data_IF_491050665168
#
_entry.id   IF_491050665168
#
_cell.length_a   1.000
_cell.length_b   1.000
_cell.length_c   1.000
_cell.angle_alpha   90.00
_cell.angle_beta   90.00
_cell.angle_gamma   90.00
#
_symmetry.space_group_name_H-M   'P 1'
#
loop_
_entity.id
_entity.type
_entity.pdbx_description
1 polymer ?
#
# COMPACT_ATOMS: atom_id res chain seq x y z
N UNK A 1 16.37 -42.54 2.40
CA UNK A 1 18.26 -42.70 1.82
C UNK A 1 18.72 -41.85 3.32
N UNK A 2 19.35 -42.36 3.96
CA UNK A 2 19.84 -41.92 4.97
C UNK A 2 20.96 -41.07 5.00
N UNK A 3 20.92 -39.69 5.40
CA UNK A 3 21.97 -38.39 5.21
C UNK A 3 23.78 -38.92 5.41
N UNK A 4 23.41 -39.79 6.64
CA UNK A 4 25.16 -40.19 6.46
C UNK A 4 25.77 -41.39 5.37
N UNK A 5 24.55 -41.76 4.71
CA UNK A 5 25.22 -42.32 3.59
C UNK A 5 25.38 -41.69 2.69
N UNK A 6 24.87 -40.45 2.15
CA UNK A 6 24.72 -39.75 1.21
C UNK A 6 26.20 -38.93 1.90
N UNK A 7 26.29 -38.78 2.59
CA UNK A 7 27.35 -37.97 2.99
C UNK A 7 29.10 -38.80 2.98
N UNK A 8 28.82 -39.81 3.66
CA UNK A 8 30.08 -41.07 3.29
C UNK A 8 30.76 -41.36 1.67
N UNK A 9 28.93 -41.58 0.93
CA UNK A 9 29.78 -41.43 -0.43
C UNK A 9 30.27 -40.22 -0.96
N UNK A 10 29.58 -39.37 -0.31
CA UNK A 10 30.52 -37.80 -1.00
C UNK A 10 32.13 -37.42 -0.17
N UNK A 11 32.12 -38.33 0.85
CA UNK A 11 33.33 -38.03 1.18
C UNK A 11 34.74 -39.17 0.73
N UNK A 12 33.91 -40.11 0.04
CA UNK A 12 34.69 -41.16 -0.59
C UNK A 12 35.26 -40.80 -1.94
N UNK A 13 34.21 -40.14 -2.62
CA UNK A 13 34.52 -39.28 -4.49
C UNK A 13 35.64 -38.13 -3.85
N UNK A 14 35.59 -37.07 -2.75
CA UNK A 14 36.18 -36.26 -2.70
C UNK A 14 37.64 -36.63 -2.26
N UNK A 15 37.87 -37.73 -1.16
CA UNK A 15 38.97 -38.74 -1.35
C UNK A 15 39.44 -39.33 -2.12
N UNK A 16 38.67 -39.59 -3.23
CA UNK A 16 39.91 -40.13 -4.95
C UNK A 16 39.38 -39.12 -5.63
N UNK A 17 39.38 -37.53 -5.53
CA UNK A 17 39.47 -36.74 -6.43
C UNK A 17 41.04 -36.08 -5.91
N UNK A 18 41.08 -35.83 -4.53
CA UNK A 18 42.31 -35.27 -3.76
C UNK A 18 43.54 -36.41 -4.14
N UNK A 19 43.31 -38.02 -3.97
CA UNK A 19 44.25 -38.56 -4.38
C UNK A 19 44.68 -38.85 -5.95
N UNK A 20 43.88 -38.25 -6.76
CA UNK A 20 44.19 -37.56 -8.14
C UNK A 20 44.75 -36.36 -8.62
N UNK A 21 45.12 -35.55 -7.91
CA UNK A 21 45.14 -34.38 -7.92
C UNK A 21 46.73 -34.21 -7.54
N UNK A 22 47.88 -33.94 -8.57
CA UNK A 22 49.06 -34.18 -8.54
C UNK A 22 49.38 -32.30 -8.31
N UNK A 23 49.55 -32.08 -7.06
CA UNK A 23 49.85 -31.11 -7.11
C UNK A 23 50.94 -29.59 -7.27
N UNK A 24 51.13 -29.30 -8.87
CA UNK A 24 52.15 -28.65 -8.98
C UNK A 24 51.73 -26.98 -8.52
N UNK A 25 53.09 -26.44 -8.30
CA UNK A 25 52.65 -25.16 -7.23
C UNK A 25 52.10 -23.94 -8.36
N UNK A 26 52.07 -24.15 -9.33
CA UNK A 26 50.98 -23.16 -10.37
C UNK A 26 49.76 -23.64 -9.98
N UNK A 27 49.27 -24.20 -9.61
CA UNK A 27 47.86 -24.66 -9.74
C UNK A 27 47.15 -24.15 -8.63
N UNK A 28 47.57 -24.42 -7.46
CA UNK A 28 47.45 -23.94 -6.26
C UNK A 28 47.56 -22.49 -6.27
N UNK A 29 48.54 -21.67 -7.01
CA UNK A 29 48.80 -20.19 -7.31
C UNK A 29 47.29 -19.95 -7.84
N UNK A 30 46.97 -20.26 -8.29
CA UNK A 30 45.78 -20.05 -9.36
C UNK A 30 44.23 -20.07 -8.51
N UNK A 31 44.05 -21.02 -7.90
CA UNK A 31 43.16 -21.82 -7.05
C UNK A 31 42.56 -20.31 -5.92
N UNK A 32 44.12 -20.04 -5.60
CA UNK A 32 43.90 -19.06 -4.38
C UNK A 32 44.23 -17.99 -4.68
N UNK A 33 44.33 -17.40 -6.05
CA UNK A 33 43.46 -16.23 -6.65
C UNK A 33 42.43 -16.49 -6.95
N UNK A 34 41.63 -17.11 -7.65
CA UNK A 34 40.10 -17.09 -8.42
C UNK A 34 39.70 -17.17 -6.37
N UNK A 35 39.62 -17.75 -5.38
CA UNK A 35 38.96 -17.88 -4.46
C UNK A 35 39.31 -16.55 -3.37
N UNK A 36 40.34 -16.09 -3.97
CA UNK A 36 40.60 -14.67 -3.58
C UNK A 36 39.81 -13.38 -4.28
N UNK A 37 39.56 -13.63 -5.41
CA UNK A 37 38.70 -12.54 -6.39
C UNK A 37 37.10 -12.93 -6.19
N UNK A 38 36.86 -14.00 -5.85
CA UNK A 38 35.48 -14.40 -5.00
C UNK A 38 34.81 -14.05 -4.05
N UNK A 39 36.04 -14.26 -2.72
CA UNK A 39 35.73 -13.73 -1.35
C UNK A 39 35.85 -11.93 -1.02
N UNK A 40 36.74 -11.56 -2.01
CA UNK A 40 37.37 -9.53 -2.17
C UNK A 40 36.23 -8.95 -1.94
N UNK A 41 35.30 -9.06 -3.21
CA UNK A 41 33.80 -8.17 -2.90
C UNK A 41 32.62 -8.43 -1.79
N UNK A 42 32.92 -10.05 -1.70
CA UNK A 42 32.15 -10.32 -0.39
C UNK A 42 32.54 -9.19 0.70
N UNK A 43 33.95 -9.44 1.47
CA UNK A 43 34.49 -8.73 2.23
C UNK A 43 34.25 -7.15 2.00
N UNK A 44 34.53 -6.73 0.77
CA UNK A 44 34.43 -5.20 0.42
C UNK A 44 32.90 -4.71 1.08
N UNK A 45 31.89 -5.66 0.13
CA UNK A 45 30.63 -5.55 0.47
C UNK A 45 29.95 -5.24 2.25
N UNK A 46 30.68 -6.20 2.81
CA UNK A 46 30.15 -6.66 4.48
C UNK A 46 30.86 -5.23 5.13
N UNK A 47 31.94 -5.08 4.73
CA UNK A 47 32.72 -3.80 5.49
C UNK A 47 32.17 -2.79 5.41
N UNK A 48 31.88 -2.35 3.98
CA UNK A 48 30.86 -1.04 3.57
C UNK A 48 29.48 -1.20 4.25
N UNK A 49 28.99 -2.74 4.96
CA UNK A 49 27.65 -2.94 5.57
C UNK A 49 28.03 -2.26 6.93
N UNK A 50 29.01 -2.83 7.46
CA UNK A 50 29.77 -2.16 8.90
C UNK A 50 29.57 -1.27 9.09
N UNK A 51 30.38 -0.28 8.59
CA UNK A 51 30.98 0.91 8.69
C UNK A 51 29.63 2.27 8.50
N UNK A 52 28.36 1.46 8.31
CA UNK A 52 27.15 2.88 8.06
C UNK A 52 26.96 3.42 8.86
N UNK A 53 28.07 4.60 8.72
CA UNK A 53 27.22 5.63 8.82
C UNK A 53 26.67 6.05 8.12
N UNK A 54 25.24 6.10 8.56
CA UNK A 54 24.54 7.06 7.86
C UNK A 54 24.45 8.15 8.06
N UNK A 55 25.40 8.62 6.68
CA UNK A 55 25.36 10.20 6.28
C UNK A 55 24.15 10.88 6.71
N UNK A 56 24.48 11.96 7.46
CA UNK A 56 23.32 13.01 7.79
C UNK A 56 22.99 13.36 6.15
N UNK A 57 21.66 13.70 5.83
CA UNK A 57 21.04 14.09 5.09
C UNK A 57 21.84 15.25 4.74
N UNK A 58 22.48 15.37 3.71
CA UNK A 58 23.71 16.36 3.07
C UNK A 58 22.59 17.45 2.76
N UNK A 59 22.17 18.48 3.44
CA UNK A 59 21.55 19.55 3.29
C UNK A 59 21.74 20.33 2.14
N UNK A 60 21.63 20.42 1.18
CA UNK A 60 20.69 20.83 -0.20
C UNK A 60 19.56 20.63 -0.18
N UNK A 61 19.22 21.45 0.77
CA UNK A 61 17.49 22.54 0.60
C UNK A 61 17.56 23.59 -0.63
N UNK A 62 17.77 22.73 -2.27
CA UNK A 62 17.43 23.50 -2.96
C UNK A 62 16.27 24.24 -3.06
N UNK A 63 15.92 25.46 -3.05
CA UNK A 63 14.99 26.22 -2.75
C UNK A 63 14.06 25.17 -3.73
N UNK A 64 13.10 24.74 -3.23
CA UNK A 64 11.67 24.01 -3.78
C UNK A 64 10.99 24.75 -3.25
N UNK A 65 10.47 25.38 -4.56
CA UNK A 65 9.12 26.59 -3.96
C UNK A 65 7.85 26.06 -4.03
N UNK A 66 7.41 26.63 -2.85
CA UNK A 66 5.94 26.04 -2.22
C UNK A 66 5.15 26.96 -2.82
N UNK A 67 4.31 25.74 -3.83
CA UNK A 67 3.13 26.85 -4.16
C UNK A 67 2.05 27.31 -3.27
N UNK A 68 0.84 28.08 -3.77
CA UNK A 68 -0.10 28.49 -2.71
C UNK A 68 -0.94 27.18 -1.98
N UNK A 69 -1.29 27.21 -1.44
CA UNK A 69 -2.92 26.28 -0.93
C UNK A 69 -3.41 26.17 -1.75
N UNK A 70 -3.71 24.77 -2.17
CA UNK A 70 -4.86 24.14 -3.07
C UNK A 70 -6.07 23.79 -2.18
N UNK A 71 -7.35 23.00 -2.72
CA UNK A 71 -8.51 22.48 -2.07
C UNK A 71 -8.89 20.95 -2.31
N UNK A 72 -8.76 20.16 -1.30
CA UNK A 72 -9.81 18.95 -1.33
C UNK A 72 -10.47 18.72 -2.53
N UNK A 73 -10.41 18.27 -3.86
CA UNK A 73 -11.19 18.09 -4.62
C UNK A 73 -12.34 17.12 -4.35
N UNK A 74 -11.88 15.74 -3.91
CA UNK A 74 -12.48 14.67 -3.73
C UNK A 74 -12.17 13.87 -2.56
N UNK A 75 -13.31 13.27 -1.86
CA UNK A 75 -13.23 12.01 -0.58
C UNK A 75 -13.26 11.22 -1.12
N UNK A 76 -12.64 9.52 -0.94
CA UNK A 76 -13.22 8.60 -1.30
C UNK A 76 -12.66 7.42 -0.55
N UNK A 77 -13.82 6.52 0.16
CA UNK A 77 -13.74 5.85 1.06
C UNK A 77 -14.05 4.51 0.53
N UNK A 78 -13.12 3.67 0.92
CA UNK A 78 -12.90 2.16 0.45
C UNK A 78 -12.67 1.51 1.34
N UNK A 79 -14.53 1.15 1.86
CA UNK A 79 -14.75 -0.09 3.52
C UNK A 79 -13.94 -1.30 3.75
N UNK A 80 -14.16 -2.13 2.10
CA UNK A 80 -13.66 -3.52 2.11
C UNK A 80 -11.87 -3.41 1.37
N UNK A 81 -11.23 -3.69 1.51
CA UNK A 81 -10.00 -4.01 0.96
C UNK A 81 -10.19 -4.65 -0.20
N UNK A 82 -9.67 -4.00 -1.51
CA UNK A 82 -9.73 -4.44 -2.92
C UNK A 82 -11.08 -4.23 -3.47
N UNK A 83 -12.21 -3.82 -2.63
CA UNK A 83 -13.44 -3.73 -3.11
C UNK A 83 -13.32 -2.33 -4.10
N UNK A 84 -14.86 -1.72 -4.59
CA UNK A 84 -15.03 -0.56 -4.90
C UNK A 84 -15.32 0.47 -3.97
N UNK A 85 -14.74 1.55 -3.71
CA UNK A 85 -15.57 2.50 -2.96
C UNK A 85 -16.61 3.76 -3.24
N UNK A 86 -16.50 4.65 -2.45
CA UNK A 86 -17.77 5.36 -2.91
C UNK A 86 -17.03 7.37 -2.47
N UNK A 87 -17.53 7.98 -2.86
CA UNK A 87 -17.56 9.46 -3.16
C UNK A 87 -17.90 10.09 -1.96
N UNK A 88 -17.34 10.61 -0.51
CA UNK A 88 -18.02 11.69 0.22
C UNK A 88 -17.68 13.02 0.07
N UNK A 89 -18.89 13.48 0.55
CA UNK A 89 -18.49 15.38 1.03
C UNK A 89 -17.79 15.45 2.08
N UNK A 90 -17.91 15.06 3.08
CA UNK A 90 -17.15 14.68 4.55
C UNK A 90 -17.26 13.18 4.89
N UNK A 91 -16.03 13.43 5.90
CA UNK A 91 -16.16 12.27 6.84
C UNK A 91 -14.64 12.65 8.17
N UNK A 92 -14.64 11.73 8.66
CA UNK A 92 -13.23 11.67 10.22
C UNK A 92 -12.67 10.83 9.22
N UNK A 93 -11.42 11.78 9.97
CA UNK A 93 -9.74 11.47 9.53
C UNK A 93 -9.18 11.63 10.97
N UNK A 94 -8.92 9.22 11.01
CA UNK A 94 -8.74 9.07 12.21
C UNK A 94 -7.05 8.81 12.09
N UNK A 95 -6.55 8.54 12.70
CA UNK A 95 -5.00 8.11 12.74
C UNK A 95 -4.32 7.06 12.04
N UNK A 96 -6.02 6.21 11.73
CA UNK A 96 -5.63 4.83 10.90
C UNK A 96 -6.10 5.01 9.96
N UNK A 97 -6.67 5.93 9.10
CA UNK A 97 -7.21 6.38 8.03
C UNK A 97 -8.35 6.81 7.96
N UNK A 98 -9.18 7.06 6.71
CA UNK A 98 -10.47 7.80 6.77
C UNK A 98 -11.61 6.72 7.75
N UNK A 99 -12.62 7.32 8.54
CA UNK A 99 -13.36 6.84 8.75
C UNK A 99 -14.26 5.39 7.80
N UNK A 100 -14.03 4.13 8.20
CA UNK A 100 -14.74 3.07 7.80
C UNK A 100 -13.41 1.89 6.64
N UNK A 101 -12.34 3.31 6.05
CA UNK A 101 -11.38 2.60 5.21
C UNK A 101 -10.78 2.01 5.42
N UNK A 102 -11.03 0.74 4.85
CA UNK A 102 -10.15 -0.66 4.39
C UNK A 102 -10.71 -1.58 6.08
N UNK A 103 -11.56 -0.98 6.43
CA UNK A 103 -11.91 -1.78 8.20
C UNK A 103 -12.23 -3.14 7.59
N UNK A 104 -12.72 -3.47 6.23
CA UNK A 104 -13.04 -5.42 6.15
C UNK A 104 -12.01 -5.27 5.41
N UNK A 105 -11.66 -6.90 4.90
CA UNK A 105 -11.30 -7.29 4.01
C UNK A 105 -11.90 -8.93 3.83
N UNK A 106 -11.83 -9.03 2.51
CA UNK A 106 -12.06 -10.90 2.14
C UNK A 106 -11.14 -11.41 2.35
N UNK A 107 -11.16 -13.15 2.85
CA UNK A 107 -10.56 -13.46 2.84
C UNK A 107 -10.60 -15.11 2.61
N UNK A 108 -9.59 -15.60 1.84
CA UNK A 108 -10.23 -17.03 1.69
C UNK A 108 -10.18 -18.21 3.60
N UNK A 109 -11.15 -18.24 2.98
CA UNK A 109 -11.84 -19.38 4.35
C UNK A 109 -11.12 -20.36 4.87
N UNK A 110 -10.31 -21.32 4.33
CA UNK A 110 -9.68 -22.19 4.63
C UNK A 110 -8.43 -21.70 5.42
N UNK A 111 -7.34 -20.80 4.83
CA UNK A 111 -6.14 -19.81 4.60
C UNK A 111 -6.39 -18.86 5.96
N UNK A 112 -7.62 -17.95 5.96
CA UNK A 112 -7.84 -16.33 6.18
C UNK A 112 -6.65 -15.74 6.01
N UNK A 113 -6.37 -15.96 4.37
CA UNK A 113 -5.65 -15.01 3.73
C UNK A 113 -6.42 -13.56 3.15
N UNK A 114 -6.04 -12.51 3.19
CA UNK A 114 -6.93 -11.84 2.11
C UNK A 114 -6.67 -12.09 0.97
N UNK A 115 -8.04 -11.42 -0.04
CA UNK A 115 -8.27 -11.65 -1.31
C UNK A 115 -7.46 -10.35 -1.78
N UNK A 116 -7.21 -10.09 -2.90
CA UNK A 116 -6.77 -8.73 -3.73
C UNK A 116 -7.02 -8.82 -5.13
N UNK A 117 -7.51 -7.52 -5.59
CA UNK A 117 -7.23 -6.79 -6.92
C UNK A 117 -6.35 -7.53 -7.93
N UNK A 118 -5.14 -7.89 -7.35
CA UNK A 118 -3.80 -8.61 -8.12
C UNK A 118 -3.78 -10.01 -8.42
N UNK A 119 -4.96 -10.74 -7.68
CA UNK A 119 -5.50 -12.54 -7.75
C UNK A 119 -6.67 -12.13 -8.49
N UNK A 120 -8.00 -11.37 -8.25
CA UNK A 120 -8.86 -11.39 -8.40
C UNK A 120 -9.62 -9.73 -8.78
N UNK A 121 -9.38 -9.58 -10.16
CA UNK A 121 -9.86 -8.54 -10.78
C UNK A 121 -11.26 -7.69 -10.44
N UNK A 122 -12.57 -9.07 -10.26
CA UNK A 122 -14.03 -9.00 -10.21
C UNK A 122 -14.32 -8.27 -8.94
N UNK A 123 -12.83 -8.67 -8.04
CA UNK A 123 -13.65 -7.71 -6.69
C UNK A 123 -13.68 -5.73 -6.90
N UNK A 124 -12.94 -5.39 -7.89
CA UNK A 124 -13.82 -4.42 -8.41
C UNK A 124 -14.89 -4.33 -8.96
N UNK A 125 -15.52 -5.65 -8.94
CA UNK A 125 -17.25 -5.11 -8.95
C UNK A 125 -18.04 -5.23 -7.83
N UNK A 126 -17.65 -5.47 -6.41
CA UNK A 126 -18.02 -5.64 -5.42
C UNK A 126 -18.11 -4.21 -5.01
N UNK A 127 -19.57 -3.42 -5.19
CA UNK A 127 -19.98 -2.35 -4.61
C UNK A 127 -19.84 -1.93 -2.93
N UNK A 128 -20.04 -0.84 -2.91
CA UNK A 128 -19.87 -0.63 -1.34
C UNK A 128 -20.49 0.62 -1.45
N UNK A 129 -21.59 0.78 -0.10
CA UNK A 129 -22.73 1.87 0.43
C UNK A 129 -23.34 2.03 1.38
N UNK A 130 -22.81 3.29 2.04
CA UNK A 130 -23.47 3.58 3.53
C UNK A 130 -25.31 4.11 3.21
N UNK A 131 -26.02 3.33 4.02
CA UNK A 131 -26.98 4.04 4.32
C UNK A 131 -27.14 4.95 4.90
N UNK A 132 -28.51 5.49 4.95
CA UNK A 132 -29.46 6.57 6.40
C UNK A 132 -29.30 5.91 7.73
N UNK A 133 -29.36 4.81 7.87
CA UNK A 133 -29.57 3.82 9.10
C UNK A 133 -27.83 3.29 9.88
N UNK A 134 -27.05 3.62 9.03
CA UNK A 134 -25.76 3.31 9.20
C UNK A 134 -25.37 1.93 9.28
N UNK A 135 -25.57 1.45 7.59
CA UNK A 135 -25.69 0.43 7.28
C UNK A 135 -24.48 0.59 6.17
N UNK A 136 -23.95 -0.72 6.39
CA UNK A 136 -22.59 -1.02 4.77
C UNK A 136 -23.12 -2.03 4.25
N UNK A 137 -23.83 -1.70 3.02
CA UNK A 137 -24.68 -2.36 1.99
C UNK A 137 -23.13 -2.63 1.23
N UNK A 138 -22.82 -4.33 0.88
CA UNK A 138 -22.18 -4.43 -0.11
C UNK A 138 -22.70 -5.10 -1.08
N UNK A 139 -22.63 -5.32 -2.53
CA UNK A 139 -23.87 -6.18 -3.34
C UNK A 139 -22.31 -6.11 -4.59
N UNK A 140 -22.99 -6.75 -5.75
CA UNK A 140 -22.02 -6.91 -6.82
C UNK A 140 -22.74 -6.04 -7.79
N UNK A 141 -22.34 -5.69 -9.13
CA UNK A 141 -23.16 -4.33 -9.88
C UNK A 141 -23.40 -5.63 -10.92
N UNK A 142 -22.79 -6.64 -11.08
CA UNK A 142 -23.14 -7.44 -12.49
C UNK A 142 -24.15 -8.61 -11.64
N UNK A 143 -24.24 -8.58 -10.63
CA UNK A 143 -25.28 -9.64 -10.18
C UNK A 143 -26.34 -8.80 -9.04
N UNK A 144 -27.09 -8.07 -9.01
CA UNK A 144 -27.78 -7.54 -7.70
C UNK A 144 -28.54 -8.30 -6.77
N UNK A 145 -28.72 -9.57 -7.32
CA UNK A 145 -29.20 -10.42 -6.15
C UNK A 145 -28.21 -11.03 -5.31
N UNK A 146 -26.61 -10.57 -5.57
CA UNK A 146 -25.81 -10.94 -4.69
C UNK A 146 -26.02 -9.66 -3.47
N UNK A 147 -26.36 -9.26 -2.66
CA UNK A 147 -26.24 -8.11 -1.08
C UNK A 147 -25.93 -8.89 0.05
N UNK A 148 -25.10 -8.29 0.87
CA UNK A 148 -25.83 -8.48 2.19
C UNK A 148 -25.69 -6.36 2.90
N UNK A 149 -26.06 -6.96 3.91
CA UNK A 149 -25.86 -5.69 4.51
C UNK A 149 -25.40 -5.80 5.96
N UNK A 150 -24.51 -5.42 6.54
CA UNK A 150 -24.09 -5.55 8.07
C UNK A 150 -23.93 -3.80 8.73
N UNK A 151 -23.45 -3.55 9.94
CA UNK A 151 -23.58 -2.19 10.39
C UNK A 151 -22.26 -1.84 9.84
N UNK A 152 -22.23 -0.65 9.82
CA UNK A 152 -20.84 0.06 9.23
C UNK A 152 -20.07 0.48 10.69
N UNK A 153 -21.06 0.82 11.83
CA UNK A 153 -20.11 1.05 13.10
C UNK A 153 -20.52 -0.03 13.98
N UNK A 154 -20.52 -0.95 13.87
CA UNK A 154 -20.71 -2.58 14.86
C UNK A 154 -19.76 -2.14 15.94
N UNK A 155 -21.02 -2.26 16.94
CA UNK A 155 -21.12 -2.34 18.71
C UNK A 155 -20.38 -3.92 18.79
N UNK A 156 -19.30 -3.37 19.94
CA UNK A 156 -18.60 -4.77 20.85
C UNK A 156 -19.45 -5.99 20.90
N UNK A 157 -20.88 -5.76 21.70
CA UNK A 157 -21.72 -6.14 21.35
C UNK A 157 -22.77 -7.16 20.65
N UNK A 158 -22.56 -6.02 19.15
CA UNK A 158 -23.37 -6.96 18.09
C UNK A 158 -21.84 -8.06 17.57
N UNK A 159 -20.74 -7.17 17.23
CA UNK A 159 -19.71 -8.36 17.04
C UNK A 159 -19.42 -9.42 17.91
N UNK A 160 -19.95 -9.20 18.95
CA UNK A 160 -19.68 -11.28 19.94
C UNK A 160 -20.88 -11.83 19.46
N UNK A 161 -21.71 -11.41 19.24
CA UNK A 161 -23.18 -12.32 18.82
C UNK A 161 -23.25 -12.39 17.12
N UNK A 162 -22.37 -11.67 16.57
CA UNK A 162 -22.81 -12.28 15.26
C UNK A 162 -21.03 -12.41 14.40
N UNK A 163 -20.37 -12.35 15.07
CA UNK A 163 -18.91 -12.90 14.34
C UNK A 163 -18.35 -14.04 15.76
N UNK A 164 -17.36 -14.63 15.08
CA UNK A 164 -15.74 -14.95 15.74
C UNK A 164 -14.97 -14.05 15.55
N UNK A 165 -14.40 -13.76 16.98
CA UNK A 165 -12.69 -13.24 16.73
C UNK A 165 -11.50 -14.13 16.48
N UNK A 166 -11.44 -14.11 15.73
CA UNK A 166 -9.67 -14.82 15.68
C UNK A 166 -8.46 -14.51 15.29
N UNK A 167 -7.54 -14.64 15.80
CA UNK A 167 -6.19 -13.76 15.58
C UNK A 167 -5.02 -14.55 14.51
N UNK A 168 -5.44 -15.15 13.57
CA UNK A 168 -4.82 -15.85 12.42
C UNK A 168 -5.08 -15.21 11.11
N UNK A 169 -6.02 -14.02 11.11
CA UNK A 169 -6.03 -13.67 9.76
C UNK A 169 -4.70 -12.89 9.25
N UNK A 170 -4.52 -12.77 8.19
CA UNK A 170 -3.13 -12.92 7.48
C UNK A 170 -3.15 -11.49 6.48
N UNK A 171 -2.53 -10.65 6.60
CA UNK A 171 -2.28 -9.79 5.36
C UNK A 171 -0.88 -9.13 5.39
N UNK A 172 0.00 -9.60 4.01
CA UNK A 172 1.22 -9.07 3.79
C UNK A 172 2.31 -9.57 5.08
N UNK A 173 1.99 -11.21 5.13
CA UNK A 173 3.07 -11.68 5.79
C UNK A 173 2.73 -11.57 7.50
N UNK A 174 1.70 -10.70 7.65
CA UNK A 174 1.74 -10.18 9.06
C UNK A 174 0.02 -11.08 9.82
N UNK A 175 0.12 -11.72 10.89
CA UNK A 175 -0.73 -12.33 11.50
C UNK A 175 -1.72 -11.17 12.56
N UNK A 176 -2.85 -10.71 12.08
CA UNK A 176 -3.73 -9.79 12.57
C UNK A 176 -4.90 -11.16 12.63
N UNK A 177 -5.67 -9.79 14.18
CA UNK A 177 -6.95 -10.18 14.75
C UNK A 177 -8.35 -9.70 13.98
N UNK A 178 -9.37 -10.23 13.70
CA UNK A 178 -10.29 -10.15 13.05
C UNK A 178 -11.15 -10.89 13.34
N UNK A 179 -12.62 -10.50 13.21
CA UNK A 179 -13.87 -10.64 13.67
C UNK A 179 -14.56 -11.05 12.24
N UNK A 180 -14.61 -12.41 12.39
CA UNK A 180 -14.85 -13.36 10.68
C UNK A 180 -16.11 -13.53 11.34
N UNK A 181 -17.03 -12.98 9.99
CA UNK A 181 -18.32 -13.25 9.79
C UNK A 181 -18.77 -14.43 9.31
N UNK A 182 -20.37 -14.88 9.28
CA UNK A 182 -20.36 -16.47 9.30
C UNK A 182 -20.82 -17.00 8.22
N UNK A 183 -20.17 -18.55 7.66
CA UNK A 183 -21.03 -18.85 6.37
C UNK A 183 -21.89 -18.23 5.54
N UNK A 184 -22.53 -18.21 6.38
CA UNK A 184 -24.37 -17.61 5.43
C UNK A 184 -24.23 -16.44 5.27
N UNK A 185 -23.56 -15.38 6.10
CA UNK A 185 -23.28 -14.16 5.56
C UNK A 185 -22.64 -14.26 4.18
N UNK A 186 -21.46 -15.02 4.18
CA UNK A 186 -20.40 -14.80 2.30
C UNK A 186 -20.94 -16.05 1.59
N UNK A 187 -22.05 -16.91 2.14
CA UNK A 187 -22.33 -17.79 1.08
C UNK A 187 -22.23 -17.13 -0.70
N UNK A 188 -23.22 -15.91 -0.50
CA UNK A 188 -23.76 -15.42 -1.72
C UNK A 188 -21.74 -14.71 -2.73
N UNK A 189 -21.14 -14.58 -1.83
CA UNK A 189 -20.11 -14.09 -2.36
C UNK A 189 -18.80 -15.16 -2.91
N UNK A 190 -18.89 -15.88 -1.92
CA UNK A 190 -18.66 -16.99 -2.15
C UNK A 190 -18.59 -18.32 -3.42
N UNK A 191 -19.91 -17.87 -3.88
CA UNK A 191 -20.52 -17.92 -5.46
C UNK A 191 -19.98 -17.36 -6.34
N UNK A 192 -19.90 -15.88 -6.16
CA UNK A 192 -19.57 -15.32 -6.83
C UNK A 192 -17.74 -15.44 -6.98
N UNK A 193 -16.88 -15.76 -6.30
CA UNK A 193 -15.69 -16.05 -5.87
C UNK A 193 -15.22 -17.21 -6.83
N UNK A 194 -16.48 -18.28 -6.70
CA UNK A 194 -16.03 -19.82 -6.90
C UNK A 194 -15.14 -20.56 -6.25
N UNK A 195 -15.12 -19.50 -5.14
CA UNK A 195 -14.32 -20.55 -3.74
C UNK A 195 -14.94 -20.27 -2.74
N UNK A 196 -14.76 -20.99 -1.46
CA UNK A 196 -15.33 -20.68 -0.34
C UNK A 196 -14.61 -19.19 0.35
N UNK A 197 -15.21 -18.00 0.54
CA UNK A 197 -14.64 -16.88 1.55
C UNK A 197 -15.05 -16.50 2.59
N UNK A 198 -14.03 -15.84 3.48
CA UNK A 198 -14.82 -14.97 4.21
C UNK A 198 -14.71 -13.75 4.31
N UNK A 199 -15.88 -12.59 5.01
CA UNK A 199 -15.41 -11.06 5.63
C UNK A 199 -15.01 -11.22 6.78
N UNK A 200 -13.88 -10.17 7.08
CA UNK A 200 -13.01 -10.00 8.09
C UNK A 200 -13.38 -8.81 8.62
N UNK A 201 -13.77 -8.04 9.44
CA UNK A 201 -14.03 -6.84 10.18
C UNK A 201 -12.67 -6.85 11.31
N UNK A 202 -11.95 -5.56 11.15
CA UNK A 202 -10.65 -5.17 11.91
C UNK A 202 -10.68 -5.75 13.48
N UNK A 203 -10.12 -6.80 13.68
CA UNK A 203 -9.67 -7.00 15.24
C UNK A 203 -8.96 -5.65 16.18
N UNK A 204 -9.45 -5.56 17.20
CA UNK A 204 -8.94 -4.12 18.10
C UNK A 204 -7.59 -4.66 18.11
N UNK A 205 -7.11 -5.54 17.75
CA UNK A 205 -4.90 -5.56 18.16
C UNK A 205 -4.94 -3.95 17.21
N UNK A 206 -3.89 -3.21 17.46
CA UNK A 206 -3.51 -2.53 16.70
C UNK A 206 -2.14 -3.32 15.71
N UNK A 207 -2.67 -2.54 14.13
CA UNK A 207 -1.86 -3.53 13.29
C UNK A 207 -0.65 -1.95 12.92
N UNK A 208 0.41 -2.08 13.37
CA UNK A 208 1.83 -0.60 13.33
C UNK A 208 2.19 -0.72 12.26
N UNK A 209 2.41 0.31 11.65
CA UNK A 209 2.90 0.92 10.54
C UNK A 209 4.15 0.64 10.44
N UNK A 210 5.19 -0.01 9.04
CA UNK A 210 6.13 -0.26 8.95
C UNK A 210 7.03 0.30 7.77
N UNK A 211 8.15 0.28 7.57
CA UNK A 211 8.91 0.92 6.35
C UNK A 211 9.26 2.38 6.64
N UNK A 212 8.53 3.10 5.44
CA UNK A 212 8.74 4.55 5.42
C UNK A 212 8.02 5.22 6.96
N UNK A 213 6.76 4.60 7.40
CA UNK A 213 6.45 4.66 8.54
C UNK A 213 6.83 3.90 9.68
N UNK A 214 7.93 3.47 9.88
CA UNK A 214 8.06 2.39 10.67
C UNK A 214 8.52 3.87 11.83
N UNK A 215 8.15 3.43 13.58
CA UNK A 215 8.33 3.99 14.80
C UNK A 215 9.90 4.86 14.81
N UNK A 216 10.66 4.01 14.16
CA UNK A 216 11.77 4.53 14.02
C UNK A 216 12.44 5.48 13.08
N UNK A 217 11.40 5.72 12.00
CA UNK A 217 11.55 7.18 10.70
C UNK A 217 10.32 8.25 11.40
N UNK A 218 9.42 7.73 11.19
CA UNK A 218 8.53 8.67 11.64
C UNK A 218 8.46 9.04 13.17
N UNK A 219 9.38 8.48 14.42
CA UNK A 219 9.43 9.15 15.37
C UNK A 219 7.72 9.13 16.59
N UNK A 220 7.22 8.31 16.15
CA UNK A 220 6.30 7.92 16.79
C UNK A 220 5.25 6.57 16.31
N UNK A 221 4.20 5.92 16.76
CA UNK A 221 3.70 4.96 16.85
C UNK A 221 2.15 5.13 16.19
N UNK A 222 2.12 4.63 14.73
CA UNK A 222 0.46 4.83 14.21
C UNK A 222 0.35 3.16 14.00
N UNK A 223 -0.32 3.09 13.15
CA UNK A 223 -1.61 2.06 13.35
C UNK A 223 -2.40 2.56 11.85
N UNK A 224 -2.77 1.30 11.11
CA UNK A 224 -3.44 1.52 10.19
C UNK A 224 -4.47 -0.41 10.20
N UNK A 225 -5.57 -0.15 9.50
CA UNK A 225 -6.64 -1.17 9.28
C UNK A 225 -5.90 -2.16 7.74
N UNK A 226 -6.73 -2.89 7.32
CA UNK A 226 -6.80 -3.36 6.06
C UNK A 226 -5.71 -2.86 5.08
N UNK A 227 -5.36 -1.03 5.05
CA UNK A 227 -4.57 -0.59 3.74
C UNK A 227 -3.39 -1.55 3.58
N UNK A 228 -2.66 -0.90 2.55
CA UNK A 228 -1.59 -2.06 2.07
C UNK A 228 -0.72 -1.13 2.88
N UNK A 229 0.20 -0.32 3.17
CA UNK A 229 1.20 0.35 3.61
C UNK A 229 0.48 1.66 4.66
N UNK A 230 0.17 2.75 4.09
CA UNK A 230 -0.35 4.01 5.16
C UNK A 230 -1.73 4.07 5.19
N UNK A 231 -2.58 5.10 6.24
CA UNK A 231 -3.59 5.18 6.48
C UNK A 231 -4.29 6.12 5.36
N UNK A 232 -3.73 6.60 4.84
CA UNK A 232 -3.93 7.82 3.56
C UNK A 232 -3.31 7.70 1.92
N UNK A 233 -3.71 7.52 0.90
CA UNK A 233 -3.17 8.24 -0.20
C UNK A 233 -3.72 9.39 -0.57
N UNK A 234 -3.17 10.23 -1.07
CA UNK A 234 -3.49 11.45 -1.13
C UNK A 234 -2.64 11.47 -2.94
N UNK A 235 -3.67 12.14 -3.67
CA UNK A 235 -3.13 12.21 -5.36
C UNK A 235 -3.66 13.34 -5.44
N UNK A 236 -2.90 14.36 -6.57
CA UNK A 236 -3.51 15.42 -7.87
C UNK A 236 -3.87 15.37 -9.00
N UNK A 237 -5.06 16.11 -8.87
CA UNK A 237 -5.90 15.91 -9.99
C UNK A 237 -4.86 16.02 -11.34
N UNK A 238 -3.88 17.09 -11.10
CA UNK A 238 -3.62 17.38 -12.09
C UNK A 238 -2.29 16.06 -12.91
N UNK A 239 -1.78 15.22 -11.93
CA UNK A 239 -0.88 14.53 -12.13
C UNK A 239 -1.63 13.42 -13.12
N UNK A 240 -2.89 12.87 -12.97
CA UNK A 240 -4.00 12.05 -13.44
C UNK A 240 -4.63 12.75 -14.99
N UNK A 241 -4.79 14.19 -14.89
CA UNK A 241 -4.54 14.62 -15.93
C UNK A 241 -3.59 14.49 -16.78
N UNK A 242 -1.80 14.34 -16.25
CA UNK A 242 -1.08 14.09 -17.49
C UNK A 242 -0.65 13.41 -18.10
N UNK A 243 -0.99 11.90 -17.04
CA UNK A 243 -0.92 10.86 -17.40
C UNK A 243 -1.94 10.38 -18.61
N UNK A 244 -3.36 10.72 -18.55
CA UNK A 244 -3.84 10.59 -19.28
C UNK A 244 -3.63 11.41 -20.31
N UNK A 245 -3.34 12.92 -20.49
CA UNK A 245 -2.41 13.07 -22.08
C UNK A 245 -1.65 12.02 -22.61
N UNK A 246 -0.54 11.91 -22.09
CA UNK A 246 0.36 10.69 -22.17
C UNK A 246 -0.36 9.20 -23.08
N UNK A 247 -1.02 9.11 -22.20
CA UNK A 247 -2.02 7.82 -22.76
C UNK A 247 -2.60 8.05 -24.27
N UNK A 248 -3.60 9.09 -23.78
CA UNK A 248 -4.24 10.15 -25.24
C UNK A 248 -2.92 9.84 -26.43
N UNK A 249 -1.91 10.36 -26.23
CA UNK A 249 -0.64 10.51 -27.09
C UNK A 249 -0.21 8.77 -28.01
N UNK A 250 -0.86 8.17 -27.12
CA UNK A 250 -0.39 6.75 -27.10
C UNK A 250 -1.19 5.91 -28.15
N UNK A 251 -2.57 6.45 -28.04
CA UNK A 251 -3.77 6.05 -28.68
C UNK A 251 -4.68 4.81 -27.34
N UNK A 252 -4.14 5.40 -26.32
CA UNK A 252 -4.81 4.82 -25.19
C UNK A 252 -5.77 5.58 -24.84
N UNK A 253 -7.40 4.81 -24.70
CA UNK A 253 -8.19 5.79 -23.45
C UNK A 253 -7.82 6.00 -22.43
N UNK A 254 -8.99 7.75 -22.16
CA UNK A 254 -7.93 8.20 -20.81
C UNK A 254 -8.62 6.99 -19.41
N UNK A 255 -8.01 7.18 -18.67
CA UNK A 255 -8.37 6.51 -17.32
C UNK A 255 -8.82 7.30 -15.84
N UNK A 256 -9.97 7.06 -15.18
CA UNK A 256 -10.16 7.37 -13.76
C UNK A 256 -9.31 6.95 -12.62
N UNK A 257 -8.69 8.22 -12.33
CA UNK A 257 -8.35 7.94 -11.09
C UNK A 257 -8.47 7.25 -9.95
N UNK A 258 -9.57 6.71 -9.70
CA UNK A 258 -10.29 5.45 -9.35
C UNK A 258 -9.40 4.44 -9.40
N UNK A 259 -8.94 4.21 -10.59
CA UNK A 259 -7.90 3.14 -10.89
C UNK A 259 -6.81 2.95 -9.73
N UNK A 260 -6.07 4.29 -9.48
CA UNK A 260 -5.06 4.08 -8.40
C UNK A 260 -5.83 4.16 -6.89
N UNK A 261 -6.41 4.21 -6.61
CA UNK A 261 -7.44 4.16 -5.31
C UNK A 261 -7.45 5.32 -4.35
N UNK A 262 -7.14 6.82 -4.45
CA UNK A 262 -6.90 7.74 -2.91
C UNK A 262 -7.91 7.99 -2.91
N UNK A 263 -7.50 8.50 -1.55
CA UNK A 263 -8.86 8.68 0.09
C UNK A 263 -8.82 10.29 -0.85
N UNK A 264 -8.28 10.85 -0.92
CA UNK A 264 -7.99 12.32 -1.07
C UNK A 264 -7.25 12.89 -2.30
N UNK A 265 -8.32 13.30 -3.21
CA UNK A 265 -7.63 14.09 -4.50
C UNK A 265 -7.96 15.40 -3.69
N UNK A 266 -6.27 16.21 -4.69
CA UNK A 266 -6.33 17.43 -4.38
C UNK A 266 -6.90 18.34 -6.23
N UNK A 267 -6.89 19.25 -6.25
CA UNK A 267 -7.21 20.24 -7.37
C UNK A 267 -6.07 20.19 -8.00
N UNK A 268 -4.76 20.87 -7.02
CA UNK A 268 -3.47 20.92 -7.32
C UNK A 268 -3.42 21.68 -8.46
N UNK A 269 -1.97 22.41 -8.69
CA UNK A 269 -1.59 23.70 -9.94
C UNK A 269 -0.63 22.56 -11.04
N UNK A 270 0.22 21.86 -10.26
CA UNK A 270 1.37 21.11 -11.18
C UNK A 270 1.77 19.31 -10.97
N UNK A 271 1.10 19.13 -12.16
CA UNK A 271 1.52 17.58 -12.34
C UNK A 271 2.71 17.10 -11.44
N UNK A 272 2.75 16.08 -10.71
CA UNK A 272 3.91 15.54 -9.86
C UNK A 272 4.07 16.61 -9.08
N UNK A 273 4.04 17.68 -8.90
CA UNK A 273 4.36 18.39 -7.85
C UNK A 273 4.14 17.68 -6.08
N UNK A 274 3.39 16.63 -6.08
CA UNK A 274 2.76 15.84 -4.85
C UNK A 274 4.42 14.89 -4.57
N UNK A 275 5.46 14.50 -5.53
CA UNK A 275 6.26 13.81 -5.17
C UNK A 275 7.46 14.46 -4.09
N UNK A 276 7.52 15.68 -3.65
CA UNK A 276 8.32 16.69 -2.70
C UNK A 276 7.38 17.03 -1.58
N UNK A 277 6.31 16.69 -1.86
CA UNK A 277 5.60 16.95 -0.04
C UNK A 277 5.81 16.66 1.09
N UNK A 278 6.51 17.01 1.93
CA UNK A 278 7.00 16.10 3.27
C UNK A 278 6.09 16.49 4.55
N UNK A 279 4.88 17.27 4.28
CA UNK A 279 4.46 17.78 5.28
C UNK A 279 3.07 18.72 4.71
N UNK A 280 1.60 18.13 5.10
CA UNK A 280 0.87 19.01 4.64
C UNK A 280 -0.12 19.45 5.77
N UNK A 281 -0.78 19.96 4.99
CA UNK A 281 -2.00 21.03 6.79
C UNK A 281 -3.26 21.05 5.66
N UNK A 282 -4.46 20.70 6.83
CA UNK A 282 -5.77 20.77 5.92
C UNK A 282 -6.48 21.65 6.98
N UNK A 283 -7.28 22.47 6.47
CA UNK A 283 -7.86 23.66 7.54
C UNK A 283 -9.45 23.33 6.43
N UNK A 284 -10.13 23.63 7.37
CA UNK A 284 -11.55 23.91 6.93
C UNK A 284 -11.76 24.76 6.11
N UNK A 285 -12.77 24.93 5.10
CA UNK A 285 -13.10 25.77 3.99
C UNK A 285 -14.03 27.18 4.65
N UNK A 286 -14.55 26.64 5.63
CA UNK A 286 -15.31 28.23 6.33
C UNK A 286 -14.49 28.36 7.44
N UNK A 287 -13.26 28.42 7.84
CA UNK A 287 -12.14 28.56 9.13
C UNK A 287 -12.43 30.12 9.34
N UNK A 288 -12.80 30.42 10.65
CA UNK A 288 -12.52 31.74 11.35
C UNK A 288 -11.90 31.67 12.40
N UNK A 289 -11.00 32.58 12.88
CA UNK A 289 -10.03 32.75 14.13
C UNK A 289 -11.49 32.58 15.38
N UNK A 290 -12.89 32.26 15.18
CA UNK A 290 -13.98 32.17 16.49
C UNK A 290 -14.01 30.95 16.24
N UNK A 291 -13.97 30.22 15.38
CA UNK A 291 -14.08 28.90 15.13
C UNK A 291 -13.14 28.01 15.13
N UNK A 292 -11.78 28.79 15.46
CA UNK A 292 -10.64 27.80 15.63
C UNK A 292 -10.67 26.85 16.15
N UNK A 293 -10.62 25.50 15.51
CA UNK A 293 -9.75 24.46 15.91
C UNK A 293 -10.37 23.72 14.87
N UNK A 294 -9.16 22.81 14.00
CA UNK A 294 -9.52 21.49 12.94
C UNK A 294 -8.49 21.60 12.18
N UNK A 295 -7.54 21.98 12.17
CA UNK A 295 -6.21 21.99 11.68
C UNK A 295 -5.51 20.67 11.51
N UNK A 296 -5.30 19.52 10.28
CA UNK A 296 -5.08 18.16 10.26
C UNK A 296 -3.87 18.57 9.41
N UNK A 297 -2.64 18.01 10.73
CA UNK A 297 -1.14 17.41 9.73
C UNK A 297 -1.26 16.42 9.64
N UNK A 298 -0.80 16.20 8.17
CA UNK A 298 -0.52 14.62 7.73
C UNK A 298 1.54 14.46 7.41
N UNK A 299 2.01 13.79 7.96
CA UNK A 299 3.12 13.41 7.45
C UNK A 299 3.37 12.81 5.71
N UNK A 300 3.83 13.36 5.29
CA UNK A 300 3.89 12.52 3.47
C UNK A 300 5.01 11.49 3.95
N UNK A 301 4.93 10.39 4.00
CA UNK A 301 5.45 9.17 4.66
C UNK A 301 6.34 8.42 3.29
N UNK A 302 5.77 8.56 2.05
CA UNK A 302 6.78 7.83 0.56
C UNK A 302 5.90 8.10 -0.58
N UNK A 303 6.10 8.10 -1.48
CA UNK A 303 6.01 8.25 -2.92
C UNK A 303 5.30 6.81 -2.76
N UNK A 304 4.12 7.07 -3.49
CA UNK A 304 3.20 5.28 -3.38
C UNK A 304 3.43 4.44 -4.85
N UNK A 305 4.52 3.69 -4.62
CA UNK A 305 5.22 2.68 -5.43
C UNK A 305 3.78 1.77 -5.74
N UNK A 306 3.86 1.81 -6.85
CA UNK A 306 2.36 1.19 -7.67
C UNK A 306 2.62 -0.02 -8.10
N UNK A 307 1.50 -0.99 -8.14
CA UNK A 307 1.52 -2.31 -8.77
C UNK A 307 0.55 -2.08 -10.07
N UNK A 308 0.39 -3.20 -10.90
CA UNK A 308 -0.18 -3.43 -12.10
C UNK A 308 -1.87 -3.27 -11.47
N UNK A 309 -2.35 -2.85 -10.55
CA UNK A 309 -3.86 -2.75 -10.21
C UNK A 309 -4.54 -1.75 -10.73
N UNK A 310 -3.72 -0.70 -11.29
CA UNK A 310 -4.43 0.28 -11.74
C UNK A 310 -4.67 0.21 -13.47
N UNK A 311 -4.55 -1.26 -13.99
CA UNK A 311 -4.29 -1.68 -14.83
C UNK A 311 -6.12 -2.33 -14.93
N UNK A 312 -6.02 -2.37 -14.01
CA UNK A 312 -8.17 -2.92 -13.30
C UNK A 312 -8.85 -1.89 -14.19
N UNK A 313 -9.95 -2.30 -14.84
CA UNK A 313 -11.09 -1.34 -15.29
C UNK A 313 -11.91 -1.89 -14.12
N UNK A 314 -12.28 -0.49 -13.30
CA UNK A 314 -13.15 -0.48 -11.89
C UNK A 314 -14.75 -1.42 -12.43
N UNK A 315 -15.08 -0.83 -13.94
CA UNK A 315 -16.42 -1.05 -13.80
C UNK A 315 -16.68 -1.98 -14.75
N UNK A 316 -15.56 -2.61 -15.51
CA UNK A 316 -15.68 -4.02 -15.98
C UNK A 316 -15.08 -5.42 -15.60
N UNK A 317 -13.61 -5.14 -14.35
CA UNK A 317 -13.01 -6.02 -13.92
C UNK A 317 -12.30 -6.16 -15.23
N UNK A 318 -11.75 -6.06 -16.57
CA UNK A 318 -11.23 -6.20 -17.37
C UNK A 318 -9.75 -5.14 -17.31
N UNK A 319 -8.56 -6.41 -16.89
CA UNK A 319 -7.68 -6.00 -16.81
C UNK A 319 -6.15 -5.58 -18.15
N UNK A 320 -6.28 -4.40 -18.70
CA UNK A 320 -5.52 -4.14 -19.56
C UNK A 320 -4.02 -5.00 -19.36
N UNK A 321 -3.33 -5.33 -20.54
CA UNK A 321 -2.59 -6.25 -20.51
C UNK A 321 -1.10 -5.20 -20.07
N UNK A 322 -1.35 -3.90 -20.71
CA UNK A 322 0.31 -3.00 -20.17
C UNK A 322 -0.34 -2.14 -19.36
N UNK A 323 -1.25 -1.22 -19.88
CA UNK A 323 -1.53 0.04 -19.70
C UNK A 323 -2.71 0.27 -18.39
N UNK A 324 -2.21 1.23 -17.34
CA UNK A 324 -1.27 2.47 -17.53
C UNK A 324 0.23 2.03 -17.16
N UNK A 325 0.17 0.59 -16.06
CA UNK A 325 1.72 0.35 -15.62
C UNK A 325 2.53 0.28 -17.01
N UNK A 326 2.63 0.17 -17.94
CA UNK A 326 3.97 0.52 -18.72
C UNK A 326 3.93 1.60 -19.16
N UNK A 327 3.04 2.66 -19.67
CA UNK A 327 3.34 4.02 -19.75
C UNK A 327 3.87 4.90 -18.43
N UNK A 328 3.23 3.97 -17.02
CA UNK A 328 4.41 4.82 -15.82
C UNK A 328 5.94 4.49 -15.86
N UNK A 329 5.70 3.02 -15.79
CA UNK A 329 7.08 2.55 -15.71
C UNK A 329 7.87 3.35 -17.00
N UNK A 330 7.69 4.03 -18.17
CA UNK A 330 8.92 4.77 -19.09
C UNK A 330 9.27 5.85 -18.10
N UNK A 331 8.49 6.53 -16.85
CA UNK A 331 8.65 7.92 -17.33
C UNK A 331 8.58 8.23 -14.92
N UNK A 332 7.97 7.12 -14.56
CA UNK A 332 7.40 6.92 -13.17
C UNK A 332 8.56 6.34 -12.27
N UNK A 333 9.55 6.16 -12.72
CA UNK A 333 10.12 5.18 -11.74
C UNK A 333 11.12 6.39 -10.89
N UNK A 334 10.50 7.15 -10.19
CA UNK A 334 11.54 8.40 -9.48
C UNK A 334 11.63 8.41 -8.34
N UNK A 335 11.65 7.28 -7.71
CA UNK A 335 12.11 6.79 -6.16
C UNK A 335 13.43 5.62 -6.28
N UNK A 336 14.87 6.39 -5.80
CA UNK A 336 15.68 5.64 -5.79
C UNK A 336 15.27 4.61 -4.74
N UNK A 337 14.62 3.97 -3.69
CA UNK A 337 14.46 2.90 -2.77
C UNK A 337 13.74 2.29 -3.38
N UNK A 338 12.84 2.34 -4.79
CA UNK A 338 12.64 1.31 -5.76
C UNK A 338 12.07 1.33 -6.93
N UNK A 339 13.65 1.08 -7.81
CA UNK A 339 13.49 2.06 -9.03
C UNK A 339 12.45 0.80 -10.15
N UNK A 340 12.31 -0.33 -9.62
CA UNK A 340 11.55 -1.46 -10.49
C UNK A 340 10.30 -0.72 -10.49
N UNK A 341 9.63 -0.06 -9.89
CA UNK A 341 7.97 -0.24 -9.78
C UNK A 341 7.99 1.85 -10.04
N UNK A 342 6.69 1.92 -10.88
CA UNK A 342 6.61 3.81 -10.92
C UNK A 342 5.39 4.20 -9.83
N UNK A 343 5.97 5.20 -9.39
CA UNK A 343 5.02 6.03 -8.75
C UNK A 343 3.76 6.96 -8.90
N UNK A 344 2.55 6.61 -8.25
CA UNK A 344 1.55 7.21 -8.30
C UNK A 344 1.03 8.21 -6.98
N UNK A 345 0.68 9.53 -6.75
CA UNK A 345 0.25 9.60 -5.25
C UNK A 345 1.31 9.29 -4.32
N UNK A 346 1.01 10.01 -3.15
CA UNK A 346 1.54 10.20 -2.16
C UNK A 346 0.93 9.49 -0.71
N UNK A 347 1.89 8.73 -0.27
CA UNK A 347 1.39 8.09 1.17
C UNK A 347 1.10 8.34 2.59
N UNK A 348 0.56 8.67 2.80
CA UNK A 348 0.27 9.49 4.51
C UNK A 348 0.23 9.12 5.52
N UNK A 349 0.78 9.77 6.43
CA UNK A 349 0.12 9.35 8.00
C UNK A 349 0.02 11.01 8.89
N UNK A 350 -1.97 10.87 9.36
CA UNK A 350 -2.24 11.88 9.80
C UNK A 350 -1.69 11.70 11.53
N UNK A 351 -1.19 12.70 11.70
CA UNK A 351 -0.69 13.48 13.36
C UNK A 351 -1.83 13.84 14.63
N UNK A 352 -3.14 14.36 13.79
CA UNK A 352 -4.03 14.77 14.16
C UNK A 352 -5.65 13.41 13.69
N UNK A 353 -6.67 13.36 14.36
CA UNK A 353 -7.90 13.62 14.15
C UNK A 353 -8.83 14.58 13.70
N UNK A 354 -9.64 14.47 12.70
CA UNK A 354 -10.81 15.56 12.77
C UNK A 354 -11.77 15.17 11.33
N UNK A 355 -12.58 16.08 11.11
CA UNK A 355 -13.76 16.30 10.21
C UNK A 355 -12.75 16.57 9.22
N UNK A 356 -12.64 16.60 7.74
CA UNK A 356 -12.48 16.28 6.59
C UNK A 356 -13.26 16.60 5.64
N UNK A 357 -13.25 17.78 4.32
CA UNK A 357 -14.51 17.84 3.69
C UNK A 357 -13.98 18.61 2.27
N UNK A 358 -14.94 18.26 1.54
CA UNK A 358 -14.84 18.61 0.25
C UNK A 358 -14.56 20.22 -0.01
N UNK A 359 -14.04 20.80 -0.39
CA UNK A 359 -13.60 22.26 -0.74
C UNK A 359 -12.33 22.43 0.48
N UNK A 360 -12.48 21.77 1.67
CA UNK A 360 -11.46 22.00 2.57
C UNK A 360 -9.92 22.80 2.02
N UNK A 361 -8.64 23.42 2.73
CA UNK A 361 -7.56 23.89 2.12
C UNK A 361 -6.75 22.95 2.14
N UNK A 362 -5.87 22.44 1.55
CA UNK A 362 -4.69 21.87 1.27
C UNK A 362 -3.21 22.18 1.18
N UNK A 363 -2.87 22.85 2.44
CA UNK A 363 -1.40 23.18 2.40
C UNK A 363 -0.49 22.57 2.40
N UNK A 364 1.10 22.78 1.63
CA UNK A 364 2.14 22.09 1.80
C UNK A 364 3.08 22.65 2.89
N UNK A 365 2.99 22.69 3.78
CA UNK A 365 3.78 22.99 5.10
C UNK A 365 5.14 22.83 4.98
N UNK A 366 5.54 21.82 4.24
CA UNK A 366 6.67 21.50 4.04
C UNK A 366 7.25 20.56 2.54
N UNK A 367 8.54 20.78 2.32
CA UNK A 367 8.84 20.31 1.13
C UNK A 367 10.06 19.53 1.15
N UNK A 368 10.64 18.30 0.64
CA UNK A 368 11.77 17.39 0.28
C UNK A 368 11.85 17.00 -0.40
N UNK A 369 13.40 16.92 -1.50
CA UNK A 369 14.19 15.97 -2.67
C UNK A 369 14.03 14.85 -2.07
N UNK A 370 14.05 13.82 -0.58
CA UNK A 370 14.89 13.16 0.18
C UNK A 370 14.31 12.15 0.04
N UNK A 371 12.78 12.18 -0.50
CA UNK A 371 12.20 10.91 -0.64
C UNK A 371 12.94 9.87 -0.74
N UNK A 372 12.65 8.82 -0.23
CA UNK A 372 13.19 7.49 -0.70
C UNK A 372 12.39 6.09 -0.01
N UNK A 373 11.73 5.52 -0.46
CA UNK A 373 10.91 4.38 -0.49
C UNK A 373 11.90 3.05 0.38
N UNK A 374 11.62 2.78 1.60
CA UNK A 374 12.00 1.98 2.87
C UNK A 374 10.77 0.69 2.81
N UNK A 375 11.43 -0.78 2.32
CA UNK A 375 10.22 -1.76 2.02
C UNK A 375 9.85 -1.88 3.46
N UNK A 376 8.34 -1.99 3.51
CA UNK A 376 7.19 -2.37 5.09
C UNK A 376 6.87 -3.54 5.17
N UNK A 377 7.44 -4.91 4.67
CA UNK A 377 7.13 -5.97 4.05
C UNK A 377 7.93 -6.69 4.42
#
# INVERSE_FOLDING_TARGET
>A
MDLNHIMDEISSQLQHIYSKMEFTAGGVFLYLFAFLMLILPLIIFGIESLTGKVAAPTTASSHIPKPPPTKIQEIRIYPIKSCRGFKVQKTKLLKTGLDLDRNWMFADASTLKFLTIRQISDMTLIDTKITDDDSLEVSISTKPNIKISIPAHPSEIWLTLNTELVKDCEIWGQKVDGYLYSTDLTAPFSEFFGKEVRLVYKGPTPRPLKGNADPRVLGRIESTKFADLMPIQVSNQKSIEELNYRLKTSGEAPISIERFRPNIVVEGEEPWYEDVWKTVRLQPSDWTAENGKGDITMDVAARCARCQVPNVDPDTAVKNKKQPWNKLMEYRRVDEGITFKPCFGMLCVPREEGEVRVGDTFEITEVTGDHRYIPGM
#
